data_IF_188495380491
#
_entry.id   IF_188495380491
#
_cell.length_a   1.000
_cell.length_b   1.000
_cell.length_c   1.000
_cell.angle_alpha   90.00
_cell.angle_beta   90.00
_cell.angle_gamma   90.00
#
_symmetry.space_group_name_H-M   'P 1'
#
loop_
_entity.id
_entity.type
_entity.pdbx_description
1 polymer ?
#
# COMPACT_ATOMS: atom_id res chain seq x y z
N UNK A 1 -10.17 43.57 17.60
CA UNK A 1 -11.52 42.22 18.56
C UNK A 1 -11.66 41.33 17.02
N UNK A 2 -10.76 40.53 17.01
CA UNK A 2 -10.55 39.23 17.41
C UNK A 2 -11.91 38.17 17.82
N UNK A 3 -12.01 37.21 16.49
CA UNK A 3 -10.90 36.00 16.89
C UNK A 3 -11.39 35.25 15.69
N UNK A 4 -10.12 35.32 14.93
CA UNK A 4 -9.38 33.36 14.70
C UNK A 4 -10.24 32.37 15.52
N UNK A 5 -10.80 31.14 14.62
CA UNK A 5 -10.05 29.75 14.71
C UNK A 5 -10.94 29.34 13.32
N UNK A 6 -10.18 28.83 12.40
CA UNK A 6 -10.53 27.87 11.40
C UNK A 6 -9.21 26.92 12.02
N UNK A 7 -9.29 26.25 13.30
CA UNK A 7 -8.85 25.30 13.17
C UNK A 7 -9.58 23.48 13.74
N UNK A 8 -9.89 23.27 12.45
CA UNK A 8 -10.08 21.68 11.94
C UNK A 8 -9.01 21.55 11.14
N UNK A 9 -8.17 20.85 12.41
CA UNK A 9 -6.76 19.78 12.44
C UNK A 9 -7.59 18.67 11.82
N UNK A 10 -8.04 18.40 10.57
CA UNK A 10 -8.20 16.64 10.00
C UNK A 10 -6.78 16.32 10.41
N UNK A 11 -6.76 15.46 11.33
CA UNK A 11 -5.87 14.85 11.61
C UNK A 11 -5.55 13.63 10.62
N UNK A 12 -4.55 14.63 9.42
CA UNK A 12 -4.59 13.11 8.12
C UNK A 12 -3.53 12.43 9.21
N UNK A 13 -4.03 11.19 9.08
CA UNK A 13 -3.31 10.31 9.13
C UNK A 13 -1.97 9.98 8.17
N UNK A 14 -1.12 9.95 8.65
CA UNK A 14 0.03 9.83 7.56
C UNK A 14 0.31 8.57 7.14
N UNK A 15 -0.57 8.12 5.42
CA UNK A 15 0.23 6.97 5.21
C UNK A 15 1.87 6.86 4.73
N UNK A 16 2.53 5.87 4.67
CA UNK A 16 3.59 5.65 4.38
C UNK A 16 3.45 4.68 3.08
N UNK A 17 3.87 5.08 1.84
CA UNK A 17 4.12 4.45 0.34
C UNK A 17 5.60 3.94 0.44
N UNK A 18 6.09 2.82 0.28
CA UNK A 18 6.97 2.19 0.61
C UNK A 18 7.75 1.43 -0.77
N UNK A 19 7.89 1.22 -1.78
CA UNK A 19 8.47 0.78 -2.71
C UNK A 19 9.87 -0.44 -2.14
N UNK A 20 9.52 -1.38 -1.99
CA UNK A 20 10.37 -2.59 -1.75
C UNK A 20 11.10 -3.64 -2.88
N UNK A 21 10.42 -3.79 -3.96
CA UNK A 21 10.73 -5.20 -4.52
C UNK A 21 10.50 -4.61 -6.51
N UNK A 22 11.49 -5.03 -7.29
CA UNK A 22 10.86 -5.51 -8.73
C UNK A 22 11.06 -6.81 -9.20
N UNK A 23 10.49 -7.14 -9.80
CA UNK A 23 10.15 -8.82 -9.70
C UNK A 23 9.81 -8.96 -11.24
N UNK A 24 9.46 -10.16 -11.84
CA UNK A 24 9.17 -10.70 -12.86
C UNK A 24 7.83 -11.41 -12.92
N UNK A 25 7.15 -11.47 -13.53
CA UNK A 25 5.55 -12.52 -13.90
C UNK A 25 5.24 -12.10 -15.15
N UNK A 26 4.96 -13.72 -15.53
CA UNK A 26 4.13 -13.74 -17.13
C UNK A 26 4.96 -13.10 -17.84
N UNK A 27 6.12 -12.32 -17.95
CA UNK A 27 7.05 -11.85 -18.92
C UNK A 27 7.29 -9.83 -18.76
N UNK A 28 6.60 -9.74 -17.58
CA UNK A 28 6.47 -8.61 -17.52
C UNK A 28 6.91 -8.12 -16.16
N UNK A 29 7.88 -6.74 -15.74
CA UNK A 29 7.95 -6.44 -14.69
C UNK A 29 7.23 -5.91 -13.87
N UNK A 30 7.31 -6.26 -12.83
CA UNK A 30 6.04 -5.36 -11.96
C UNK A 30 7.14 -4.20 -10.72
N UNK A 31 6.63 -3.40 -10.48
CA UNK A 31 7.11 -2.89 -9.05
C UNK A 31 5.67 -3.24 -7.55
N UNK A 32 6.62 -3.89 -6.20
CA UNK A 32 5.71 -3.78 -5.25
C UNK A 32 5.85 -2.58 -4.65
N UNK A 33 4.75 -2.08 -3.90
CA UNK A 33 4.94 -0.86 -3.11
C UNK A 33 4.23 -1.23 -1.94
N UNK A 34 4.21 -1.19 -0.35
CA UNK A 34 3.55 -1.80 0.21
C UNK A 34 3.07 0.50 0.91
N UNK A 35 1.53 0.31 1.31
CA UNK A 35 1.44 1.61 2.11
C UNK A 35 0.78 0.89 2.78
N UNK A 36 1.07 2.07 4.44
CA UNK A 36 1.27 1.63 5.67
C UNK A 36 0.61 2.73 5.98
N UNK A 37 -0.39 2.48 6.53
CA UNK A 37 -0.94 3.46 7.51
C UNK A 37 -2.30 3.14 8.47
N UNK A 38 -2.74 4.40 9.05
CA UNK A 38 -3.54 3.79 10.55
C UNK A 38 -5.21 4.12 10.16
N UNK A 39 -5.39 2.95 10.61
CA UNK A 39 -7.44 2.74 10.57
C UNK A 39 -7.78 4.26 11.05
N UNK A 40 -8.48 4.34 9.95
CA UNK A 40 -9.47 5.57 10.20
C UNK A 40 -10.14 5.24 11.86
N UNK A 41 -10.62 4.24 11.95
CA UNK A 41 -11.72 3.76 13.38
C UNK A 41 -10.31 3.95 14.48
N UNK A 42 -9.40 3.67 14.09
CA UNK A 42 -8.35 3.25 15.36
C UNK A 42 -7.00 3.73 14.77
N UNK A 43 -6.52 5.21 15.15
CA UNK A 43 -5.51 6.01 14.50
C UNK A 43 -4.17 5.31 15.36
N UNK A 44 -3.91 4.49 16.18
CA UNK A 44 -3.02 3.70 17.25
C UNK A 44 -3.02 2.50 16.48
N UNK A 45 -3.50 1.65 15.48
CA UNK A 45 -3.47 0.84 14.97
C UNK A 45 -2.88 1.08 13.65
N UNK A 46 -2.00 0.50 12.56
CA UNK A 46 -1.49 0.17 11.59
C UNK A 46 -1.89 -0.86 10.52
N UNK A 47 -2.46 -0.47 9.66
CA UNK A 47 -2.50 -1.60 8.95
C UNK A 47 -1.81 -1.60 7.23
N UNK A 48 -1.75 -2.51 6.28
CA UNK A 48 -0.74 -2.36 5.47
C UNK A 48 -1.22 -3.47 4.13
N UNK A 49 -1.03 -2.18 3.01
CA UNK A 49 -1.46 -2.36 1.72
C UNK A 49 -0.22 -2.99 0.82
N UNK A 50 -0.51 -3.66 -0.07
CA UNK A 50 0.25 -4.08 -1.46
C UNK A 50 0.05 -3.54 -2.33
N UNK A 51 0.75 -2.71 -3.37
CA UNK A 51 0.43 -1.80 -4.65
C UNK A 51 1.36 -2.92 -5.74
N UNK A 52 0.94 -3.13 -6.18
CA UNK A 52 1.82 -3.51 -7.74
C UNK A 52 1.20 -2.56 -8.92
N UNK A 53 2.45 -1.91 -9.15
CA UNK A 53 2.28 -1.40 -10.43
C UNK A 53 3.03 -1.86 -11.75
N UNK A 54 2.44 -2.22 -12.97
CA UNK A 54 3.33 -3.06 -14.21
C UNK A 54 4.32 -2.03 -14.75
N UNK A 55 5.54 -1.98 -14.99
CA UNK A 55 6.70 -0.95 -15.40
C UNK A 55 6.86 -0.97 -17.05
N UNK A 56 5.74 -2.34 -17.33
CA UNK A 56 6.15 -2.23 -18.90
C UNK A 56 5.06 -1.43 -19.54
N UNK A 57 5.35 -0.45 -20.31
CA UNK A 57 4.16 1.25 -20.36
C UNK A 57 4.72 2.21 -20.09
N UNK A 58 5.09 2.52 -18.88
CA UNK A 58 5.59 3.52 -17.83
C UNK A 58 6.63 4.43 -19.17
N UNK A 59 6.63 5.77 -19.04
CA UNK A 59 7.41 6.78 -19.29
C UNK A 59 7.67 7.23 -18.20
N UNK A 60 9.22 7.17 -17.81
CA UNK A 60 9.65 7.67 -16.63
C UNK A 60 9.88 9.07 -16.39
N UNK A 61 9.85 9.78 -17.65
CA UNK A 61 10.00 10.92 -18.20
C UNK A 61 8.69 12.17 -18.38
N UNK A 62 7.64 11.45 -18.50
CA UNK A 62 6.15 11.49 -18.40
C UNK A 62 6.26 12.44 -16.89
N UNK A 63 6.22 13.59 -16.37
CA UNK A 63 5.98 14.88 -15.62
C UNK A 63 4.28 14.87 -15.32
N UNK A 64 3.32 13.97 -16.04
CA UNK A 64 1.99 14.51 -15.79
C UNK A 64 1.67 13.81 -14.84
N UNK A 65 0.94 14.56 -13.73
CA UNK A 65 0.38 13.95 -12.15
C UNK A 65 -1.17 13.46 -12.66
N UNK A 66 -1.35 13.35 -14.28
CA UNK A 66 -2.67 12.79 -14.52
C UNK A 66 -2.51 11.34 -15.36
N UNK A 67 -1.01 10.76 -14.97
CA UNK A 67 -1.10 9.84 -15.30
C UNK A 67 -1.54 8.48 -14.63
N UNK A 68 -2.44 7.89 -14.62
CA UNK A 68 -3.50 7.43 -13.76
C UNK A 68 -2.51 5.44 -14.44
N UNK A 69 -1.65 5.45 -13.47
CA UNK A 69 -0.95 3.87 -13.74
C UNK A 69 -1.64 2.65 -13.15
N UNK A 70 -1.97 1.86 -14.08
CA UNK A 70 -2.87 0.28 -13.79
C UNK A 70 -1.84 0.18 -12.27
N UNK A 71 -2.70 0.30 -11.55
CA UNK A 71 -2.63 -0.28 -10.08
C UNK A 71 -3.15 -1.35 -9.49
N UNK A 72 -2.66 -2.64 -9.19
CA UNK A 72 -3.72 -3.42 -8.48
C UNK A 72 -3.16 -3.52 -6.76
N UNK A 73 -4.21 -3.15 -6.29
CA UNK A 73 -3.70 -3.72 -4.56
C UNK A 73 -4.31 -4.84 -4.00
N UNK A 74 -3.72 -5.34 -3.05
CA UNK A 74 -4.50 -6.20 -2.17
C UNK A 74 -4.08 -5.99 -0.73
N UNK A 75 -4.93 -6.18 0.28
CA UNK A 75 -4.64 -6.30 1.72
C UNK A 75 -4.15 -7.23 2.00
N UNK A 76 -2.61 -7.01 3.05
CA UNK A 76 -2.30 -8.03 3.48
C UNK A 76 -2.25 -7.89 5.18
N UNK A 77 -3.17 -7.18 5.75
CA UNK A 77 -3.03 -6.60 7.05
C UNK A 77 -3.04 -7.94 8.04
N UNK A 78 -4.06 -8.74 7.76
CA UNK A 78 -4.63 -10.01 8.79
C UNK A 78 -3.51 -11.14 8.45
N UNK A 79 -2.18 -10.80 7.60
CA UNK A 79 -0.95 -11.86 7.66
C UNK A 79 0.15 -10.97 8.01
N UNK A 80 -0.56 -10.03 8.73
CA UNK A 80 0.70 -9.28 9.30
C UNK A 80 1.08 -9.74 11.03
N UNK A 81 1.64 -9.91 11.87
CA UNK A 81 1.70 -10.42 13.08
C UNK A 81 2.61 -9.04 13.47
N UNK A 82 1.88 -8.02 14.79
CA UNK A 82 2.22 -7.24 15.50
C UNK A 82 1.43 -7.42 16.64
N UNK A 83 2.18 -6.70 17.91
CA UNK A 83 1.63 -6.57 19.34
C UNK A 83 0.65 -5.56 19.14
N UNK A 84 -0.52 -6.65 19.60
CA UNK A 84 -1.91 -5.56 19.61
C UNK A 84 -1.72 -4.29 20.64
N UNK A 85 -2.15 -3.32 20.19
CA UNK A 85 -1.97 -1.83 21.43
C UNK A 85 -0.42 -1.65 21.25
N UNK A 86 0.48 -2.01 20.72
CA UNK A 86 1.82 -1.58 20.54
C UNK A 86 1.94 -0.29 20.45
N UNK A 87 3.34 0.28 20.89
CA UNK A 87 3.41 1.67 19.94
C UNK A 87 3.38 1.67 18.22
N UNK A 88 2.69 2.80 17.62
CA UNK A 88 2.93 3.31 16.51
C UNK A 88 4.34 2.78 15.80
N UNK A 89 5.82 3.61 16.12
CA UNK A 89 7.27 2.74 16.04
C UNK A 89 7.22 1.32 15.81
N UNK A 90 6.98 0.71 17.02
CA UNK A 90 7.13 -0.75 16.71
C UNK A 90 6.05 -1.44 15.85
N UNK A 91 4.87 -1.09 15.77
CA UNK A 91 3.96 -1.76 15.15
C UNK A 91 4.95 -1.41 13.50
N UNK A 92 5.23 -0.81 13.43
CA UNK A 92 5.89 -0.11 12.04
C UNK A 92 7.63 -0.91 11.62
N UNK A 93 8.25 -1.22 12.77
CA UNK A 93 9.56 -1.63 12.47
C UNK A 93 8.71 -3.43 12.61
N UNK A 94 7.88 -4.22 12.92
CA UNK A 94 7.48 -5.52 13.10
C UNK A 94 6.74 -5.34 11.26
N UNK A 95 6.18 -4.27 10.99
CA UNK A 95 5.74 -4.32 9.42
C UNK A 95 6.71 -4.19 8.47
N UNK A 96 8.13 -3.36 8.43
CA UNK A 96 8.70 -3.78 7.86
C UNK A 96 9.74 -4.96 8.06
N UNK A 97 10.38 -5.43 8.86
CA UNK A 97 10.59 -6.72 9.57
C UNK A 97 10.19 -7.58 8.22
N UNK A 98 8.28 -8.11 8.22
CA UNK A 98 8.03 -9.09 7.31
C UNK A 98 7.98 -8.66 5.92
N UNK A 99 7.97 -7.48 5.66
CA UNK A 99 7.60 -7.16 3.61
C UNK A 99 8.76 -7.01 3.54
N UNK A 100 10.10 -6.92 4.48
CA UNK A 100 11.51 -7.75 4.19
C UNK A 100 11.63 -8.96 3.43
N UNK A 101 10.91 -9.60 4.61
CA UNK A 101 11.17 -11.31 3.97
C UNK A 101 10.25 -12.12 3.63
N UNK A 102 9.40 -11.32 2.88
CA UNK A 102 8.51 -11.68 1.56
C UNK A 102 9.26 -11.98 0.63
N UNK A 103 9.15 -12.87 -0.35
CA UNK A 103 9.76 -13.83 -1.01
C UNK A 103 9.27 -13.51 -2.40
N UNK A 104 9.79 -13.54 -3.51
CA UNK A 104 9.62 -13.10 -4.95
C UNK A 104 7.75 -14.45 -5.02
N UNK A 105 8.07 -15.61 -5.01
CA UNK A 105 6.69 -16.41 -5.01
C UNK A 105 5.19 -15.98 -3.94
N UNK A 106 5.68 -15.51 -3.00
CA UNK A 106 4.70 -14.58 -2.21
C UNK A 106 3.99 -13.53 -2.68
N UNK A 107 5.24 -12.58 -3.60
CA UNK A 107 4.87 -11.72 -4.33
C UNK A 107 3.88 -12.13 -5.44
N UNK A 108 4.04 -12.76 -6.27
CA UNK A 108 3.36 -13.30 -7.41
C UNK A 108 2.17 -13.79 -6.99
N UNK A 109 2.08 -14.60 -5.82
CA UNK A 109 0.72 -14.87 -5.46
C UNK A 109 0.16 -13.68 -4.33
N UNK A 110 -0.03 -12.70 -4.34
CA UNK A 110 -0.46 -11.31 -4.01
C UNK A 110 -0.78 -10.45 -4.90
N UNK A 111 0.04 -10.91 -5.83
CA UNK A 111 -0.27 -10.02 -8.01
C UNK A 111 -1.37 -10.70 -7.98
N UNK A 112 -1.56 -12.01 -8.22
CA UNK A 112 -2.29 -12.78 -8.60
C UNK A 112 -3.75 -12.54 -8.14
N UNK A 113 -4.07 -12.34 -6.30
CA UNK A 113 -5.05 -12.15 -5.78
C UNK A 113 -5.63 -10.84 -5.78
N UNK A 114 -4.56 -9.95 -6.10
CA UNK A 114 -4.10 -8.36 -6.53
C UNK A 114 -5.67 -8.46 -7.58
N UNK A 115 -5.27 -8.92 -8.64
CA UNK A 115 -5.53 -8.90 -9.96
C UNK A 115 -6.96 -9.46 -9.94
N UNK A 116 -7.36 -10.85 -9.11
CA UNK A 116 -8.65 -11.15 -9.26
C UNK A 116 -9.88 -10.29 -8.62
N UNK A 117 -9.57 -10.07 -7.21
CA UNK A 117 -10.04 -8.54 -6.60
C UNK A 117 -10.60 -7.44 -7.76
N UNK A 118 -9.54 -7.27 -8.30
CA UNK A 118 -9.92 -5.92 -9.40
C UNK A 118 -10.88 -6.90 -10.85
N UNK A 119 -10.82 -7.61 -11.03
CA UNK A 119 -11.85 -8.01 -12.24
C UNK A 119 -13.16 -8.47 -11.52
N UNK A 120 -12.92 -8.72 -10.24
CA UNK A 120 -14.25 -9.52 -9.63
C UNK A 120 -15.51 -8.01 -9.79
N UNK A 121 -14.24 -6.74 -9.26
CA UNK A 121 -15.18 -5.09 -9.38
C UNK A 121 -15.67 -4.54 -11.07
N UNK A 122 -15.40 -5.25 -11.80
CA UNK A 122 -15.27 -5.06 -12.79
C UNK A 122 -16.63 -5.07 -13.31
N UNK A 123 -17.21 -6.66 -12.78
CA UNK A 123 -18.51 -7.52 -13.51
C UNK A 123 -19.37 -7.12 -12.39
N UNK A 124 -19.37 -6.29 -11.42
CA UNK A 124 -20.73 -6.29 -10.84
C UNK A 124 -21.05 -4.59 -11.05
N UNK A 125 -20.46 -4.17 -12.40
CA UNK A 125 -20.69 -2.62 -12.76
C UNK A 125 -22.24 -2.58 -13.73
#
# INVERSE_FOLDING_TARGET
>A
MSDQEHHSTEEQTHGMALGFRIFEHEGDLYFAEAEIAAYVDDAESLGATLVFHKLSGIDPTSADESTDWPAWSTDIDDELTRTEGGPIPAQFDAILRQLSKISEEELRTYLQRATEETDDMDEEG
#
